data_IF_935010155378
#
_entry.id   IF_935010155378
#
_cell.length_a   1.000
_cell.length_b   1.000
_cell.length_c   1.000
_cell.angle_alpha   90.00
_cell.angle_beta   90.00
_cell.angle_gamma   90.00
#
_symmetry.space_group_name_H-M   'P 1'
#
loop_
_entity.id
_entity.type
_entity.pdbx_description
1 polymer ?
#
# COMPACT_ATOMS: atom_id res chain seq x y z
N UNK A 1 12.63 15.53 -4.52
CA UNK A 1 11.48 15.40 -4.38
C UNK A 1 10.16 16.60 -4.20
N UNK A 2 10.37 16.77 -3.03
CA UNK A 2 9.11 18.56 -2.62
C UNK A 2 9.66 19.59 -3.88
N UNK A 3 10.63 20.05 -3.79
CA UNK A 3 10.39 21.08 -4.92
C UNK A 3 10.26 20.92 -5.81
N UNK A 4 10.51 19.50 -6.72
CA UNK A 4 9.51 19.13 -7.97
C UNK A 4 8.15 18.80 -7.94
N UNK A 5 7.58 17.84 -6.94
CA UNK A 5 6.26 18.16 -6.89
C UNK A 5 5.33 19.86 -6.53
N UNK A 6 6.06 20.98 -6.18
CA UNK A 6 5.73 21.60 -6.14
C UNK A 6 5.39 22.73 -6.94
N UNK A 7 6.28 22.16 -8.08
CA UNK A 7 6.79 22.69 -9.40
C UNK A 7 5.63 21.97 -10.70
N UNK A 8 4.39 20.98 -9.90
CA UNK A 8 3.85 20.49 -10.95
C UNK A 8 3.99 18.69 -11.66
N UNK A 9 5.21 18.63 -10.97
CA UNK A 9 6.01 16.87 -11.90
C UNK A 9 4.99 16.01 -11.36
N UNK A 10 4.44 15.81 -10.45
CA UNK A 10 3.27 14.99 -10.13
C UNK A 10 2.64 15.46 -8.72
N UNK A 11 1.23 15.02 -8.50
CA UNK A 11 0.65 15.58 -7.22
C UNK A 11 1.24 14.92 -6.07
N UNK A 12 1.79 13.05 -6.03
CA UNK A 12 2.49 12.57 -5.16
C UNK A 12 3.61 11.57 -5.36
N UNK A 13 4.32 11.14 -4.95
CA UNK A 13 5.19 10.74 -5.25
C UNK A 13 6.01 9.64 -3.99
N UNK A 14 6.38 8.60 -3.64
CA UNK A 14 6.80 8.15 -2.54
C UNK A 14 7.77 7.28 -3.07
N UNK A 15 8.73 7.98 -2.05
CA UNK A 15 10.70 7.61 -1.91
C UNK A 15 10.96 6.63 -1.09
N UNK A 16 11.15 5.46 -1.35
CA UNK A 16 11.85 4.45 -0.71
C UNK A 16 13.31 4.50 -0.13
N UNK A 17 13.97 3.81 0.40
CA UNK A 17 15.06 3.41 1.36
C UNK A 17 15.41 2.02 2.18
N UNK A 18 16.52 1.43 1.43
CA UNK A 18 16.95 0.44 1.56
C UNK A 18 18.18 0.56 2.68
N UNK A 19 18.46 -0.43 3.48
CA UNK A 19 19.51 -0.84 4.42
C UNK A 19 20.28 -2.31 4.27
N UNK A 20 21.93 -2.57 4.17
CA UNK A 20 22.22 -3.30 3.66
C UNK A 20 22.30 -3.96 5.19
N UNK A 21 21.76 -4.86 6.01
CA UNK A 21 23.08 -5.67 6.61
C UNK A 21 23.80 -7.00 6.50
N UNK A 22 25.08 -7.26 7.12
CA UNK A 22 25.73 -8.22 6.69
C UNK A 22 25.57 -8.94 7.66
N UNK A 23 25.43 -10.40 7.79
CA UNK A 23 25.28 -11.19 8.75
C UNK A 23 26.62 -12.61 7.77
N UNK A 24 27.60 -12.63 9.01
CA UNK A 24 28.62 -13.71 8.36
C UNK A 24 27.75 -15.05 8.44
N UNK A 25 26.51 -15.53 9.16
CA UNK A 25 26.77 -16.72 9.14
C UNK A 25 24.80 -17.18 8.36
N UNK A 26 24.40 -15.97 7.51
CA UNK A 26 23.01 -16.10 6.70
C UNK A 26 22.02 -15.70 8.11
N UNK A 27 21.23 -15.54 7.34
CA UNK A 27 19.64 -15.56 7.97
C UNK A 27 19.20 -16.40 7.92
N UNK A 28 18.00 -16.47 8.86
CA UNK A 28 16.90 -17.77 8.64
C UNK A 28 15.61 -17.53 8.09
N UNK A 29 14.90 -17.59 7.31
CA UNK A 29 13.79 -17.03 6.87
C UNK A 29 12.78 -17.64 7.94
N UNK A 30 12.69 -18.96 7.85
CA UNK A 30 11.63 -19.81 8.71
C UNK A 30 11.93 -18.48 10.30
N UNK A 31 12.82 -18.52 10.69
CA UNK A 31 13.07 -17.63 12.50
C UNK A 31 12.11 -16.37 11.90
N UNK A 32 12.46 -15.49 11.20
CA UNK A 32 12.05 -13.65 10.76
C UNK A 32 10.57 -14.41 10.14
N UNK A 33 10.23 -15.25 9.30
CA UNK A 33 8.58 -15.67 9.59
C UNK A 33 7.86 -15.83 10.77
N UNK A 34 8.57 -16.29 12.09
CA UNK A 34 7.94 -16.60 12.83
C UNK A 34 7.85 -15.31 14.09
N UNK A 35 8.85 -14.54 13.94
CA UNK A 35 8.95 -13.46 14.60
C UNK A 35 8.10 -12.49 13.73
N UNK A 36 7.99 -12.44 12.64
CA UNK A 36 6.78 -11.63 12.17
C UNK A 36 5.72 -11.98 12.89
N UNK A 37 5.08 -13.38 12.64
CA UNK A 37 3.77 -13.92 13.21
C UNK A 37 3.80 -13.29 14.29
N UNK A 38 4.78 -13.53 15.45
CA UNK A 38 4.49 -13.22 16.91
C UNK A 38 4.48 -11.34 16.72
N UNK A 39 5.27 -10.90 16.16
CA UNK A 39 4.77 -9.52 16.21
C UNK A 39 4.22 -9.10 16.10
N UNK A 40 3.49 -9.44 14.53
CA UNK A 40 2.48 -8.62 13.73
C UNK A 40 1.29 -9.85 13.21
N UNK A 41 0.04 -10.16 14.31
CA UNK A 41 -0.35 -11.32 13.80
C UNK A 41 -1.85 -10.88 12.82
N UNK A 42 -1.43 -9.54 12.54
CA UNK A 42 -2.52 -8.79 11.97
C UNK A 42 -2.25 -8.46 10.35
N UNK A 43 -1.11 -9.28 10.03
CA UNK A 43 -0.34 -8.88 8.78
C UNK A 43 -0.49 -10.02 7.87
N UNK A 44 0.00 -10.21 6.19
CA UNK A 44 -0.24 -11.13 5.78
C UNK A 44 1.44 -10.87 5.45
N UNK A 45 1.86 -12.13 6.02
CA UNK A 45 3.38 -12.51 5.82
C UNK A 45 3.39 -13.47 4.73
N UNK A 46 4.86 -12.86 4.44
CA UNK A 46 5.17 -14.04 3.10
C UNK A 46 6.99 -14.37 2.97
N UNK A 47 7.07 -15.26 2.30
CA UNK A 47 8.54 -15.73 1.90
C UNK A 47 8.54 -16.02 0.17
N UNK A 48 9.12 -15.58 -0.44
CA UNK A 48 9.47 -15.48 -2.08
C UNK A 48 10.29 -15.49 -2.41
N UNK A 49 11.56 -16.52 -2.99
CA UNK A 49 12.90 -16.00 -3.48
C UNK A 49 13.59 -15.40 -2.80
N UNK A 50 13.63 -15.87 -1.10
CA UNK A 50 14.31 -15.09 0.27
C UNK A 50 13.85 -13.89 0.18
N UNK A 51 13.27 -13.42 -0.47
CA UNK A 51 12.30 -11.49 -0.14
C UNK A 51 11.25 -12.16 1.28
N UNK A 52 11.44 -11.76 2.43
CA UNK A 52 10.89 -12.31 3.43
C UNK A 52 9.97 -10.83 3.67
N UNK A 53 8.87 -11.20 4.64
CA UNK A 53 7.86 -9.88 5.00
C UNK A 53 6.68 -9.85 5.77
N UNK A 54 5.99 -9.03 6.04
CA UNK A 54 4.91 -8.62 6.57
C UNK A 54 3.99 -7.53 5.84
N UNK A 55 3.16 -7.68 5.37
CA UNK A 55 2.03 -6.30 5.49
C UNK A 55 0.61 -6.40 5.50
N UNK A 56 0.30 -4.92 6.27
CA UNK A 56 -1.19 -5.01 6.80
C UNK A 56 -1.82 -4.50 5.54
N UNK A 57 -1.14 -4.12 4.41
CA UNK A 57 -2.21 -3.60 2.66
C UNK A 57 -2.05 -4.84 1.90
N UNK A 58 -3.18 -5.45 1.55
CA UNK A 58 -3.11 -6.12 0.45
C UNK A 58 -3.69 -5.56 -1.19
N UNK A 59 -2.70 -5.58 -1.84
CA UNK A 59 -3.16 -4.82 -3.49
C UNK A 59 -4.65 -5.43 -3.78
N UNK A 60 -4.29 -6.97 -4.03
CA UNK A 60 -5.69 -7.70 -4.48
C UNK A 60 -5.29 -8.94 -3.88
N UNK A 61 -7.15 -9.11 -3.16
CA UNK A 61 -7.24 -10.49 -3.42
C UNK A 61 -8.59 -10.45 -3.97
N UNK A 62 -8.89 -12.05 -4.85
CA UNK A 62 -9.99 -12.99 -5.28
C UNK A 62 -10.35 -14.24 -4.47
N UNK A 63 -11.81 -13.98 -4.32
CA UNK A 63 -12.53 -15.37 -3.96
C UNK A 63 -13.71 -15.48 -4.14
N UNK A 64 -14.23 -16.23 -4.33
CA UNK A 64 -15.58 -16.42 -4.63
C UNK A 64 -16.43 -15.30 -5.46
N UNK A 65 -15.76 -14.92 -6.70
CA UNK A 65 -16.17 -14.05 -7.16
C UNK A 65 -16.06 -12.17 -6.87
N UNK A 66 -15.31 -12.27 -5.50
CA UNK A 66 -15.27 -10.84 -5.09
C UNK A 66 -13.86 -10.99 -5.39
N UNK A 67 -13.50 -9.43 -6.14
CA UNK A 67 -12.39 -8.61 -5.48
C UNK A 67 -11.92 -7.62 -4.01
N UNK A 68 -11.22 -8.24 -3.33
CA UNK A 68 -10.69 -7.00 -2.51
C UNK A 68 -9.55 -6.36 -2.29
N UNK A 69 -9.69 -5.02 -2.05
CA UNK A 69 -8.14 -4.55 -1.32
C UNK A 69 -8.26 -3.90 -0.23
N UNK A 70 -6.94 -3.48 0.21
CA UNK A 70 -6.59 -2.17 1.40
C UNK A 70 -6.03 -1.81 1.33
N UNK A 71 -6.06 -0.65 0.94
CA UNK A 71 -5.23 0.57 1.21
C UNK A 71 -5.25 1.18 1.82
N UNK A 72 -3.57 1.62 2.30
CA UNK A 72 -2.88 2.13 3.51
C UNK A 72 -2.54 3.59 2.80
N UNK A 73 -2.83 4.96 3.81
CA UNK A 73 -1.79 6.17 3.15
C UNK A 73 -2.39 6.93 4.24
N UNK A 74 -1.34 7.76 4.68
CA UNK A 74 -0.79 8.50 6.12
C UNK A 74 -0.94 7.33 7.25
N UNK A 75 0.03 8.12 8.09
CA UNK A 75 0.26 7.38 9.33
C UNK A 75 0.93 8.02 10.36
N UNK A 76 0.71 7.30 11.80
CA UNK A 76 1.30 8.11 12.76
C UNK A 76 1.72 7.15 13.91
N UNK A 77 2.38 7.54 15.01
CA UNK A 77 2.80 7.16 16.06
C UNK A 77 1.75 6.23 16.92
N UNK A 78 1.10 4.98 17.46
CA UNK A 78 0.20 5.04 17.96
C UNK A 78 -0.41 5.81 19.27
N UNK A 79 -1.22 6.28 19.47
CA UNK A 79 -1.90 7.19 20.22
C UNK A 79 -2.50 8.60 19.99
N UNK A 80 -1.88 9.03 18.48
CA UNK A 80 -1.78 10.27 17.55
C UNK A 80 -2.84 9.94 16.65
N UNK A 81 -3.49 9.15 16.65
CA UNK A 81 -4.40 8.57 15.26
C UNK A 81 -5.61 9.39 15.15
N UNK A 82 -6.17 10.15 16.10
CA UNK A 82 -7.11 10.77 16.17
C UNK A 82 -6.49 12.51 15.30
N UNK A 83 -5.43 13.34 15.51
CA UNK A 83 -4.53 13.53 14.84
C UNK A 83 -4.47 13.14 13.52
N UNK A 84 -4.34 12.01 12.89
CA UNK A 84 -4.20 11.67 11.53
C UNK A 84 -5.45 11.37 10.86
N UNK A 85 -6.18 11.85 11.48
CA UNK A 85 -7.89 11.40 10.87
C UNK A 85 -8.11 12.75 11.07
N UNK A 86 -7.99 13.56 11.06
CA UNK A 86 -8.32 15.58 11.56
C UNK A 86 -7.15 16.14 10.35
N UNK A 87 -6.18 15.74 9.95
CA UNK A 87 -5.13 15.98 9.03
C UNK A 87 -5.55 16.34 7.59
N UNK A 88 -5.81 17.60 7.21
CA UNK A 88 -6.34 17.55 5.70
C UNK A 88 -4.92 16.90 4.67
N UNK A 89 -3.74 17.24 5.25
CA UNK A 89 -2.77 16.46 4.40
C UNK A 89 -2.69 15.28 4.11
N UNK A 90 -2.88 14.08 4.98
CA UNK A 90 -3.11 12.85 5.43
C UNK A 90 -3.99 12.46 4.64
N UNK A 91 -5.32 12.83 4.70
CA UNK A 91 -6.79 13.04 4.66
C UNK A 91 -6.74 12.82 2.94
N UNK A 92 -6.13 14.16 2.95
CA UNK A 92 -5.38 14.48 0.81
C UNK A 92 -4.36 12.94 0.00
N UNK A 93 -3.52 12.72 0.62
CA UNK A 93 -2.86 11.63 0.40
C UNK A 93 -3.49 10.63 0.58
N UNK A 94 -4.39 9.90 1.62
CA UNK A 94 -5.44 8.79 1.73
C UNK A 94 -6.51 8.54 0.58
N UNK A 95 -6.84 9.90 0.29
CA UNK A 95 -7.94 10.06 -1.04
C UNK A 95 -6.93 9.62 -2.67
N UNK A 96 -5.80 10.44 -2.45
CA UNK A 96 -5.08 9.72 -3.88
C UNK A 96 -4.98 8.59 -3.90
N UNK A 97 -4.49 7.78 -2.89
CA UNK A 97 -4.32 6.77 -2.84
C UNK A 97 -5.09 5.85 -3.07
N UNK A 98 -6.39 6.23 -2.37
CA UNK A 98 -7.76 5.00 -2.48
C UNK A 98 -8.54 4.99 -4.16
N UNK A 99 -8.59 6.09 -3.92
CA UNK A 99 -9.05 6.77 -5.71
C UNK A 99 -8.37 5.96 -6.47
N UNK A 100 -6.88 5.72 -6.58
CA UNK A 100 -5.96 4.88 -7.35
C UNK A 100 -6.49 3.93 -7.52
N UNK A 101 -7.00 3.29 -6.93
CA UNK A 101 -7.48 1.47 -6.66
C UNK A 101 -9.29 1.61 -6.99
N UNK A 102 -9.69 2.66 -6.44
CA UNK A 102 -11.21 1.98 -6.81
C UNK A 102 -11.66 2.42 -8.03
N UNK A 103 -11.04 3.58 -8.87
CA UNK A 103 -10.70 3.82 -9.82
C UNK A 103 -10.47 2.92 -11.29
N UNK A 104 -9.42 2.09 -10.94
CA UNK A 104 -8.97 0.93 -11.84
C UNK A 104 -10.01 -0.26 -11.53
N UNK A 105 -10.77 -0.77 -10.49
CA UNK A 105 -11.46 -1.88 -9.65
C UNK A 105 -13.09 -1.11 -10.99
N UNK A 106 -13.24 -0.26 -10.78
CA UNK A 106 -15.04 0.47 -11.29
C UNK A 106 -14.80 0.30 -12.78
N UNK A 107 -13.46 0.35 -13.23
CA UNK A 107 -12.96 -0.20 -15.20
C UNK A 107 -13.00 -1.26 -15.32
N UNK A 108 -12.61 -2.23 -13.96
CA UNK A 108 -12.70 -3.71 -14.47
C UNK A 108 -13.72 -4.63 -14.01
N UNK A 109 -13.86 -4.17 -12.85
CA UNK A 109 -15.50 -4.95 -12.16
C UNK A 109 -15.98 -4.43 -12.05
N UNK A 110 -17.19 -5.18 -11.36
CA UNK A 110 -18.88 -4.44 -11.15
C UNK A 110 -19.14 -4.50 -9.69
N UNK A 111 -20.10 -3.38 -9.34
CA UNK A 111 -20.39 -3.15 -7.89
C UNK A 111 -19.46 -3.13 -6.94
N UNK A 112 -18.79 -1.95 -7.58
CA UNK A 112 -17.50 -1.78 -6.55
C UNK A 112 -18.01 -0.81 -5.43
N UNK A 113 -17.67 -1.13 -4.02
CA UNK A 113 -17.85 -0.32 -3.31
C UNK A 113 -16.68 0.38 -2.30
N UNK A 114 -16.22 1.21 -1.62
CA UNK A 114 -15.17 1.61 -0.99
C UNK A 114 -16.33 1.63 0.70
N UNK A 115 -15.03 1.30 1.84
CA UNK A 115 -15.41 1.38 3.15
C UNK A 115 -14.41 2.28 3.64
N UNK A 116 -14.27 3.40 4.49
CA UNK A 116 -13.72 4.13 4.82
C UNK A 116 -13.39 5.88 4.64
N UNK A 117 -12.77 6.04 5.12
CA UNK A 117 -11.41 5.86 5.94
C UNK A 117 -11.60 5.70 7.23
N UNK A 118 -10.89 4.30 7.44
CA UNK A 118 -10.61 4.34 9.18
C UNK A 118 -9.36 4.50 9.95
N UNK A 119 -8.85 4.03 11.24
CA UNK A 119 -8.09 4.09 11.54
C UNK A 119 -7.70 2.35 11.88
N UNK A 120 -6.59 1.78 11.53
CA UNK A 120 -6.02 0.67 11.12
C UNK A 120 -4.74 0.76 12.76
N UNK A 121 -4.56 0.45 13.60
CA UNK A 121 -3.89 0.38 14.98
C UNK A 121 -3.00 -1.08 14.28
N UNK A 122 -2.13 -1.06 14.24
CA UNK A 122 -1.09 -2.01 14.54
C UNK A 122 0.23 -1.66 15.72
N UNK A 123 1.03 -2.86 15.93
CA UNK A 123 1.57 -2.58 17.61
C UNK A 123 2.35 -1.21 17.82
N UNK A 124 3.11 -1.03 16.30
CA UNK A 124 4.26 0.03 16.05
C UNK A 124 3.71 1.60 15.43
N UNK A 125 2.21 1.55 14.94
CA UNK A 125 2.15 2.71 13.89
C UNK A 125 0.90 2.58 14.04
N UNK A 126 -0.07 3.92 13.53
CA UNK A 126 -1.37 3.52 13.13
C UNK A 126 -1.54 4.38 11.84
N UNK A 127 -2.40 3.42 10.61
CA UNK A 127 -2.56 4.05 9.28
C UNK A 127 -4.27 4.57 9.23
N UNK A 128 -4.34 5.19 8.39
CA UNK A 128 -5.59 5.50 7.33
C UNK A 128 -5.63 4.52 7.05
N UNK A 129 -6.65 3.97 6.54
CA UNK A 129 -7.33 2.42 5.92
C UNK A 129 -8.40 2.75 4.94
N UNK A 130 -8.84 2.12 3.80
CA UNK A 130 -10.11 2.23 2.98
C UNK A 130 -10.05 1.01 2.25
N UNK A 131 -10.88 -0.26 2.64
CA UNK A 131 -11.28 -1.14 1.95
C UNK A 131 -11.95 -1.05 0.98
N UNK A 132 -11.60 -1.52 -0.19
CA UNK A 132 -12.51 -1.90 -1.49
C UNK A 132 -12.82 -2.90 -1.75
N UNK A 133 -14.03 -3.11 -2.29
CA UNK A 133 -14.48 -4.26 -2.56
C UNK A 133 -15.75 -4.17 -4.06
N UNK A 134 -15.20 -5.13 -4.84
CA UNK A 134 -15.97 -5.68 -6.20
C UNK A 134 -16.19 -6.86 -6.33
N UNK A 135 -17.45 -7.38 -7.32
CA UNK A 135 -17.54 -8.45 -7.66
C UNK A 135 -16.37 -8.54 -9.38
N UNK A 136 -15.80 -9.50 -9.28
CA UNK A 136 -14.86 -9.75 -10.44
C UNK A 136 -15.63 -9.28 -12.07
N UNK A 137 -16.94 -10.16 -11.90
CA UNK A 137 -17.33 -10.02 -13.43
C UNK A 137 -16.09 -10.95 -14.15
N UNK A 138 -15.91 -10.44 -15.14
CA UNK A 138 -15.10 -11.75 -16.37
C UNK A 138 -13.73 -11.05 -16.02
N UNK A 139 -13.57 -10.45 -14.89
CA UNK A 139 -11.80 -9.78 -14.41
C UNK A 139 -11.09 -10.93 -13.77
N UNK A 140 -10.43 -11.41 -14.13
CA UNK A 140 -9.19 -12.06 -13.78
C UNK A 140 -8.18 -11.62 -13.14
N UNK A 141 -7.77 -11.94 -11.72
CA UNK A 141 -6.95 -11.68 -10.54
C UNK A 141 -5.21 -10.76 -11.46
N UNK A 142 -4.75 -11.53 -11.91
CA UNK A 142 -3.25 -11.23 -12.54
C UNK A 142 -3.92 -9.98 -13.64
N UNK A 143 -4.81 -9.76 -14.15
CA UNK A 143 -5.71 -8.18 -14.96
C UNK A 143 -5.68 -7.51 -14.01
N UNK A 144 -6.39 -7.64 -12.90
CA UNK A 144 -6.22 -6.43 -11.97
C UNK A 144 -5.02 -6.19 -10.96
N UNK A 145 -3.76 -7.20 -11.05
CA UNK A 145 -2.74 -7.33 -10.64
C UNK A 145 -2.07 -6.14 -11.00
N UNK A 146 -1.89 -6.53 -12.77
CA UNK A 146 -1.38 -5.70 -14.08
C UNK A 146 -1.63 -4.32 -13.46
N UNK A 147 -3.34 -3.95 -13.42
CA UNK A 147 -3.89 -2.85 -13.74
C UNK A 147 -3.36 -1.56 -12.53
N UNK A 148 -3.20 -2.35 -11.05
CA UNK A 148 -3.26 -2.36 -9.94
C UNK A 148 -2.06 -2.03 -9.63
N UNK A 149 -0.96 -2.75 -10.13
CA UNK A 149 0.52 -2.50 -9.58
C UNK A 149 1.32 -1.61 -10.42
N UNK A 150 2.53 -0.55 -9.60
CA UNK A 150 2.45 -0.18 -8.58
C UNK A 150 1.33 0.55 -8.24
N UNK A 151 0.59 0.73 -6.95
CA UNK A 151 -0.35 1.69 -6.69
C UNK A 151 0.01 3.16 -6.09
N UNK A 152 -0.75 4.55 -5.91
CA UNK A 152 -0.09 5.70 -5.57
C UNK A 152 -0.20 5.45 -3.56
N UNK A 153 -0.44 4.23 -3.06
CA UNK A 153 0.22 4.66 -1.63
C UNK A 153 1.68 3.67 -1.59
N UNK A 154 2.08 3.36 -2.68
CA UNK A 154 3.64 2.58 -2.67
C UNK A 154 4.41 3.89 -4.06
N UNK A 155 3.96 4.09 -5.03
CA UNK A 155 4.49 4.99 -6.31
C UNK A 155 4.15 6.10 -6.17
N UNK A 156 3.22 6.53 -6.41
CA UNK A 156 2.27 7.95 -6.57
C UNK A 156 1.71 8.24 -7.91
N UNK A 157 1.14 9.37 -7.53
CA UNK A 157 0.07 10.00 -8.96
C UNK A 157 0.37 11.22 -9.54
N UNK A 158 0.45 10.95 -10.94
CA UNK A 158 0.21 10.53 -11.87
C UNK A 158 1.39 9.10 -11.82
N UNK A 159 0.80 7.82 -11.83
CA UNK A 159 1.84 6.68 -11.87
C UNK A 159 3.29 7.00 -12.68
N UNK A 160 2.62 7.27 -14.00
CA UNK A 160 4.03 7.31 -14.97
C UNK A 160 4.79 8.50 -14.61
N UNK A 161 4.33 9.66 -14.01
CA UNK A 161 5.02 10.77 -13.71
C UNK A 161 5.93 10.70 -12.31
N UNK A 162 5.10 9.95 -11.53
CA UNK A 162 5.90 9.47 -9.94
C UNK A 162 7.01 8.54 -10.07
N UNK A 163 6.98 7.74 -11.33
CA UNK A 163 7.65 6.41 -11.64
C UNK A 163 9.06 7.21 -11.98
N UNK A 164 9.06 8.15 -12.82
CA UNK A 164 10.33 8.93 -13.74
C UNK A 164 11.03 9.22 -12.29
N UNK A 165 10.36 10.10 -11.44
CA UNK A 165 10.79 11.12 -10.77
C UNK A 165 11.45 9.92 -9.53
N UNK A 166 10.98 8.92 -9.47
CA UNK A 166 11.64 7.36 -8.45
C UNK A 166 12.98 7.18 -9.16
N UNK A 167 12.81 6.84 -10.06
CA UNK A 167 13.95 6.39 -11.14
C UNK A 167 14.68 7.57 -11.35
N UNK A 168 15.17 9.04 -11.41
CA UNK A 168 15.47 9.92 -11.27
C UNK A 168 16.51 10.14 -10.14
N UNK A 169 16.11 9.88 -8.71
CA UNK A 169 15.80 10.13 -7.58
C UNK A 169 16.36 9.44 -6.63
N UNK A 170 16.37 7.76 -7.03
CA UNK A 170 16.59 6.64 -6.13
C UNK A 170 17.71 5.83 -7.03
N UNK A 171 18.64 5.95 -6.73
CA UNK A 171 19.64 5.39 -7.31
C UNK A 171 20.07 4.20 -6.27
#
# INVERSE_FOLDING_TARGET
>A
MAARLREGAADKAVMARDMTIRCPHGFDERFLLERLSDLYPSTWRFSVDSLVGASPEMLIAAACGTASSRVLAGTCQPGEGQALASSPKDLREHALASESVSSILERLCLDVRTQGPFLLTLPNVTHLATDVRARLGSAHLLDLVAALHPTAAVCGTPRDAAMRLIEELED
#
